data_IF_289981546262
#
_entry.id   IF_289981546262
#
_cell.length_a   1.000
_cell.length_b   1.000
_cell.length_c   1.000
_cell.angle_alpha   90.00
_cell.angle_beta   90.00
_cell.angle_gamma   90.00
#
_symmetry.space_group_name_H-M   'P 1'
#
loop_
_entity.id
_entity.type
_entity.pdbx_description
1 polymer ?
#
# COMPACT_ATOMS: atom_id res chain seq x y z
N UNK A 1 -27.98 -11.11 36.61
CA UNK A 1 -27.08 -10.34 35.80
C UNK A 1 -25.60 -10.01 36.10
N UNK A 2 -24.40 -9.89 35.93
CA UNK A 2 -23.24 -9.04 36.23
C UNK A 2 -23.43 -6.99 35.30
N UNK A 3 -23.52 -6.80 36.35
CA UNK A 3 -24.11 -5.37 36.42
C UNK A 3 -22.66 -4.48 35.85
N UNK A 4 -22.66 -3.84 34.70
CA UNK A 4 -21.59 -3.16 33.91
C UNK A 4 -21.02 -2.12 35.19
N UNK A 5 -19.95 -2.18 35.20
CA UNK A 5 -19.07 -0.94 36.63
C UNK A 5 -19.23 0.23 35.90
N UNK A 6 -19.04 0.53 37.26
CA UNK A 6 -19.55 2.42 36.33
C UNK A 6 -18.24 3.17 35.91
N UNK A 7 -18.14 3.35 34.78
CA UNK A 7 -16.92 4.51 34.11
C UNK A 7 -16.15 5.25 35.16
N UNK A 8 -15.04 4.85 35.54
CA UNK A 8 -13.94 5.99 36.22
C UNK A 8 -13.07 6.28 35.26
N UNK A 9 -13.01 7.77 35.32
CA UNK A 9 -12.53 8.85 34.89
C UNK A 9 -11.01 8.99 34.90
N UNK A 10 -10.02 8.46 34.93
CA UNK A 10 -8.61 8.18 35.14
C UNK A 10 -8.30 10.16 34.94
N UNK A 11 -7.90 10.77 36.05
CA UNK A 11 -7.58 12.18 36.20
C UNK A 11 -6.31 12.46 35.84
N UNK A 12 -5.41 11.46 35.48
CA UNK A 12 -4.17 11.46 34.72
C UNK A 12 -3.92 11.17 33.51
N UNK A 13 -5.23 10.91 33.00
CA UNK A 13 -4.92 10.32 31.51
C UNK A 13 -5.41 11.70 31.00
N UNK A 14 -4.87 12.28 29.83
CA UNK A 14 -5.25 13.84 29.41
C UNK A 14 -6.98 13.60 28.80
N UNK A 15 -7.15 14.55 28.66
CA UNK A 15 -8.62 14.68 28.13
C UNK A 15 -8.36 14.42 26.29
N UNK A 16 -8.99 13.52 25.79
CA UNK A 16 -8.74 13.11 24.49
C UNK A 16 -9.14 14.63 23.73
N UNK A 17 -8.06 15.03 23.45
CA UNK A 17 -8.07 16.16 22.34
C UNK A 17 -8.97 15.88 21.23
N UNK A 18 -9.89 16.58 21.03
CA UNK A 18 -11.47 16.13 19.85
C UNK A 18 -10.44 16.89 18.82
N UNK A 19 -9.38 16.16 18.10
CA UNK A 19 -9.26 16.14 16.54
C UNK A 19 -10.58 16.59 15.76
N UNK A 20 -10.74 17.68 14.86
CA UNK A 20 -11.69 18.07 14.06
C UNK A 20 -12.02 16.83 13.31
N UNK A 21 -13.43 16.44 12.75
CA UNK A 21 -14.04 15.67 12.37
C UNK A 21 -12.67 15.25 10.75
N UNK A 22 -13.19 16.24 10.41
CA UNK A 22 -11.50 16.39 8.90
C UNK A 22 -10.45 15.30 8.97
N UNK A 23 -10.06 15.50 9.92
CA UNK A 23 -8.48 14.62 10.77
C UNK A 23 -8.91 13.21 11.58
N UNK A 24 -10.49 13.13 11.95
CA UNK A 24 -10.76 11.63 12.14
C UNK A 24 -11.09 10.68 10.94
N UNK A 25 -11.15 11.50 9.81
CA UNK A 25 -11.27 10.38 8.62
C UNK A 25 -10.27 11.20 8.19
N UNK A 26 -9.30 10.50 7.83
CA UNK A 26 -8.47 10.50 6.87
C UNK A 26 -8.92 9.43 5.98
N UNK A 27 -10.16 9.88 5.44
CA UNK A 27 -10.89 9.41 3.88
C UNK A 27 -9.46 9.43 2.92
N UNK A 28 -8.50 8.48 3.36
CA UNK A 28 -7.92 7.51 2.06
C UNK A 28 -8.91 7.26 0.68
N UNK A 29 -8.93 8.38 -0.03
CA UNK A 29 -10.12 7.79 -1.12
C UNK A 29 -9.91 6.47 -1.10
N UNK A 30 -10.91 4.98 -1.14
CA UNK A 30 -10.50 3.86 -0.88
C UNK A 30 -10.41 3.97 -2.21
N UNK A 31 -8.89 3.22 -3.30
CA UNK A 31 -9.83 2.98 -4.52
C UNK A 31 -10.82 2.05 -5.19
N UNK A 32 -11.28 3.00 -5.50
CA UNK A 32 -12.87 2.02 -6.36
C UNK A 32 -12.56 0.84 -6.88
N UNK A 33 -11.22 0.47 -7.66
CA UNK A 33 -10.90 -0.47 -8.48
C UNK A 33 -10.94 -1.91 -7.18
N UNK A 34 -10.25 -1.73 -5.78
CA UNK A 34 -10.39 -3.03 -5.63
C UNK A 34 -11.98 -3.66 -4.75
N UNK A 35 -12.82 -2.35 -4.97
CA UNK A 35 -14.18 -2.34 -4.34
C UNK A 35 -15.15 -3.05 -5.39
N UNK A 36 -14.49 -2.86 -6.94
CA UNK A 36 -15.14 -2.99 -7.71
C UNK A 36 -15.43 -5.12 -7.81
N UNK A 37 -16.64 -5.14 -8.19
CA UNK A 37 -17.16 -6.79 -7.85
C UNK A 37 -16.59 -7.37 -9.10
N UNK A 38 -16.00 -7.14 -9.90
CA UNK A 38 -15.19 -7.70 -10.89
C UNK A 38 -14.13 -8.31 -10.35
N UNK A 39 -13.06 -7.31 -9.33
CA UNK A 39 -12.21 -7.63 -8.71
C UNK A 39 -12.06 -8.73 -7.82
N UNK A 40 -12.94 -8.34 -7.17
CA UNK A 40 -13.62 -9.75 -5.85
C UNK A 40 -13.70 -10.63 -6.69
N UNK A 41 -14.34 -10.70 -8.28
CA UNK A 41 -14.51 -12.10 -8.67
C UNK A 41 -13.27 -12.97 -9.16
N UNK A 42 -12.64 -11.96 -10.22
CA UNK A 42 -11.43 -12.75 -10.32
C UNK A 42 -10.20 -13.03 -9.37
N UNK A 43 -10.27 -11.52 -8.28
CA UNK A 43 -8.90 -12.50 -7.23
C UNK A 43 -9.27 -13.26 -7.15
N UNK A 44 -10.24 -13.73 -6.83
CA UNK A 44 -11.14 -15.46 -5.69
C UNK A 44 -11.21 -16.09 -6.95
N UNK A 45 -10.92 -16.40 -8.11
CA UNK A 45 -10.73 -17.19 -8.90
C UNK A 45 -8.88 -17.46 -9.21
N UNK A 46 -8.63 -16.42 -8.82
CA UNK A 46 -6.87 -16.48 -9.08
C UNK A 46 -6.62 -16.85 -7.89
N UNK A 47 -6.87 -16.86 -6.80
CA UNK A 47 -6.57 -17.56 -5.33
C UNK A 47 -6.96 -19.06 -5.77
N UNK A 48 -8.04 -19.32 -5.83
CA UNK A 48 -8.45 -20.64 -6.27
C UNK A 48 -7.76 -21.52 -7.14
N UNK A 49 -7.19 -21.10 -8.60
CA UNK A 49 -5.87 -21.49 -9.30
C UNK A 49 -4.30 -21.69 -8.82
N UNK A 50 -4.24 -20.63 -7.45
CA UNK A 50 -3.03 -20.43 -7.12
C UNK A 50 -3.00 -20.69 -5.52
N UNK A 51 -3.23 -21.51 -5.19
CA UNK A 51 -3.80 -21.96 -3.50
C UNK A 51 -2.54 -21.61 -2.65
N UNK A 52 -1.25 -21.69 -3.16
CA UNK A 52 0.05 -21.30 -2.30
C UNK A 52 0.32 -20.01 -2.87
N UNK A 53 0.96 -19.47 -2.03
CA UNK A 53 1.98 -18.16 -1.82
C UNK A 53 2.86 -18.17 -2.41
N UNK A 54 3.20 -17.90 -4.04
CA UNK A 54 4.02 -17.92 -5.20
C UNK A 54 5.38 -17.27 -4.58
N UNK A 55 5.63 -16.21 -3.69
CA UNK A 55 7.22 -16.03 -2.99
C UNK A 55 7.76 -16.89 -1.95
N UNK A 56 6.71 -17.88 -1.15
CA UNK A 56 6.75 -18.93 -0.15
C UNK A 56 7.02 -20.13 -0.95
N UNK A 57 6.83 -20.64 -1.68
CA UNK A 57 6.77 -21.63 -3.07
C UNK A 57 8.05 -21.64 -3.15
N UNK A 58 8.87 -20.33 -3.87
CA UNK A 58 9.93 -20.22 -4.28
C UNK A 58 10.98 -20.41 -2.81
N UNK A 59 10.98 -20.16 -1.88
CA UNK A 59 11.53 -20.60 -0.27
C UNK A 59 11.23 -21.77 -0.38
N UNK A 60 10.70 -22.58 -0.77
CA UNK A 60 10.54 -24.05 -0.55
C UNK A 60 9.09 -24.15 0.49
N UNK A 61 8.73 -23.17 0.59
CA UNK A 61 7.25 -22.91 2.26
C UNK A 61 6.45 -23.06 1.48
N UNK A 62 5.53 -24.13 2.45
CA UNK A 62 4.15 -24.03 1.77
C UNK A 62 3.07 -23.26 2.86
N UNK A 63 2.76 -21.98 2.38
CA UNK A 63 2.14 -21.47 2.85
C UNK A 63 0.69 -20.80 1.85
N UNK A 64 -0.69 -20.88 2.53
CA UNK A 64 -1.70 -20.77 1.87
C UNK A 64 -1.80 -18.89 1.38
N UNK A 65 -1.78 -18.88 -0.16
CA UNK A 65 -2.32 -17.46 -0.83
C UNK A 65 -3.90 -17.28 -0.29
N UNK A 66 -3.82 -15.58 0.46
CA UNK A 66 -4.50 -15.17 1.19
C UNK A 66 -5.28 -13.95 0.30
N UNK A 67 -4.38 -13.34 -0.47
CA UNK A 67 -4.44 -12.01 -1.08
C UNK A 67 -3.88 -12.68 -2.73
N UNK A 68 -4.49 -11.56 -3.76
CA UNK A 68 -4.11 -11.54 -4.71
C UNK A 68 -3.66 -9.89 -4.98
N UNK A 69 -2.46 -9.66 -5.20
CA UNK A 69 -1.58 -8.45 -5.45
C UNK A 69 -0.81 -8.28 -6.70
N UNK A 70 -0.71 -6.68 -7.10
CA UNK A 70 -0.33 -6.73 -8.39
C UNK A 70 1.38 -6.54 -8.16
N UNK A 71 2.02 -7.31 -9.23
CA UNK A 71 3.79 -7.20 -9.20
C UNK A 71 3.79 -5.61 -9.61
N UNK A 72 3.76 -5.49 -10.19
CA UNK A 72 3.81 -3.43 -10.60
C UNK A 72 2.93 -3.15 -10.32
N UNK A 73 2.49 -2.09 -9.35
CA UNK A 73 1.74 -1.41 -8.58
C UNK A 73 0.43 -0.69 -9.74
N UNK A 74 -0.35 -0.73 -9.49
CA UNK A 74 -1.62 -0.55 -10.42
C UNK A 74 -1.43 0.80 -11.06
N UNK A 75 -0.85 2.01 -10.21
CA UNK A 75 -0.45 3.48 -10.88
C UNK A 75 0.41 3.28 -11.99
N UNK A 76 1.36 2.48 -11.98
CA UNK A 76 2.73 2.31 -13.29
C UNK A 76 2.95 1.16 -13.92
N UNK A 77 0.99 0.20 -14.17
CA UNK A 77 1.39 -0.78 -15.01
C UNK A 77 0.64 0.02 -16.35
N UNK A 78 0.61 -0.95 -17.25
CA UNK A 78 -0.55 -0.46 -18.88
C UNK A 78 -1.83 -1.01 -18.50
N UNK A 79 -1.87 -2.37 -17.90
CA UNK A 79 -3.21 -3.04 -17.97
C UNK A 79 -3.16 -3.45 -16.11
N UNK A 80 -4.16 -3.07 -15.19
CA UNK A 80 -4.37 -3.66 -14.16
C UNK A 80 -5.27 -4.95 -13.94
N UNK A 81 -5.78 -5.20 -15.37
CA UNK A 81 -6.73 -6.43 -15.47
C UNK A 81 -6.03 -7.55 -15.69
N UNK A 82 -4.61 -7.22 -16.45
CA UNK A 82 -3.48 -8.32 -16.34
C UNK A 82 -3.46 -9.52 -15.65
N UNK A 83 -3.69 -10.76 -15.55
CA UNK A 83 -3.38 -12.26 -14.88
C UNK A 83 -2.34 -12.13 -14.67
N UNK A 84 -1.38 -11.68 -15.63
CA UNK A 84 0.26 -12.01 -15.92
C UNK A 84 1.22 -10.79 -14.99
N UNK A 85 0.38 -10.33 -14.58
CA UNK A 85 0.82 -8.68 -13.39
C UNK A 85 0.12 -8.98 -11.88
N UNK A 86 -0.43 -10.11 -11.81
CA UNK A 86 -1.24 -10.40 -10.69
C UNK A 86 0.12 -11.63 -9.74
N UNK A 87 -0.11 -11.48 -8.57
CA UNK A 87 0.68 -12.33 -7.76
C UNK A 87 -0.30 -13.16 -6.47
N UNK A 88 -0.55 -14.34 -6.06
CA UNK A 88 -1.11 -15.01 -4.96
C UNK A 88 -0.36 -14.79 -4.50
N UNK A 89 -0.38 -14.16 -2.96
CA UNK A 89 0.82 -13.79 -2.45
C UNK A 89 -0.05 -13.86 -0.54
N UNK A 90 0.66 -14.05 0.63
CA UNK A 90 0.17 -14.29 1.95
C UNK A 90 0.33 -12.75 2.48
N UNK A 91 -0.63 -12.62 3.43
CA UNK A 91 -0.67 -11.31 4.04
C UNK A 91 0.75 -10.94 4.98
N UNK A 92 1.95 -11.79 4.62
CA UNK A 92 3.34 -11.44 5.42
C UNK A 92 3.91 -10.92 4.06
N UNK A 93 3.85 -11.20 3.44
CA UNK A 93 4.68 -10.75 1.87
C UNK A 93 3.94 -9.83 1.43
N UNK A 94 2.50 -9.41 1.69
CA UNK A 94 1.59 -8.56 0.88
C UNK A 94 2.58 -7.35 1.66
N UNK A 95 2.29 -7.36 3.49
CA UNK A 95 2.66 -5.95 3.92
C UNK A 95 4.29 -5.62 3.77
N UNK A 96 4.61 -6.37 3.38
CA UNK A 96 6.38 -6.41 3.26
C UNK A 96 6.45 -5.57 1.81
N UNK A 97 6.07 -6.08 1.12
CA UNK A 97 5.81 -5.54 -0.11
C UNK A 97 5.02 -3.87 -0.38
N UNK A 98 4.33 -3.47 0.59
CA UNK A 98 3.73 -2.37 0.97
C UNK A 98 4.30 -1.23 1.38
N UNK A 99 5.32 -2.09 2.09
CA UNK A 99 6.56 -1.03 3.23
C UNK A 99 7.58 -0.45 2.00
N UNK A 100 8.03 -1.94 0.88
CA UNK A 100 8.79 -1.30 -0.14
C UNK A 100 8.47 -0.69 -0.83
N UNK A 101 6.93 -0.40 -1.21
CA UNK A 101 7.05 0.49 -2.58
C UNK A 101 6.48 1.94 -1.81
N UNK A 102 6.29 2.10 -0.66
CA UNK A 102 5.81 3.19 0.11
C UNK A 102 7.41 3.85 0.02
N UNK A 103 8.71 2.93 0.53
CA UNK A 103 10.22 3.55 0.52
C UNK A 103 10.86 4.19 -0.88
N UNK A 104 10.18 3.14 -2.12
CA UNK A 104 10.80 3.66 -3.55
C UNK A 104 9.63 4.79 -3.75
N UNK A 105 8.74 5.13 -3.72
CA UNK A 105 7.45 6.46 -3.68
C UNK A 105 8.35 7.52 -2.91
N UNK A 106 9.19 7.20 -2.17
CA UNK A 106 9.72 8.12 -0.93
C UNK A 106 10.49 8.74 -1.76
N UNK A 107 11.42 8.00 -1.89
CA UNK A 107 12.64 8.12 -2.28
C UNK A 107 12.88 8.54 -4.06
N UNK A 108 11.80 8.28 -4.68
CA UNK A 108 11.85 9.02 -6.30
C UNK A 108 10.98 10.56 -5.44
N UNK A 109 10.24 10.50 -5.12
CA UNK A 109 9.94 11.97 -4.70
C UNK A 109 10.97 12.77 -4.05
N UNK A 110 11.71 12.37 -3.58
CA UNK A 110 12.94 12.92 -3.03
C UNK A 110 14.12 13.56 -3.91
N UNK A 111 14.05 12.84 -5.14
CA UNK A 111 14.95 12.55 -5.88
C UNK A 111 14.63 13.70 -7.42
N UNK A 112 12.89 13.94 -7.26
CA UNK A 112 12.47 14.95 -8.06
C UNK A 112 12.36 16.01 -7.70
N UNK A 113 12.62 16.29 -6.42
CA UNK A 113 12.82 17.51 -5.54
C UNK A 113 13.76 17.65 -5.95
N UNK A 114 14.96 17.00 -5.70
CA UNK A 114 16.18 17.58 -5.92
C UNK A 114 16.73 17.66 -7.18
N UNK A 115 16.23 16.97 -8.38
CA UNK A 115 16.59 17.52 -9.93
C UNK A 115 15.54 19.13 -10.50
N UNK A 116 15.08 19.26 -9.52
CA UNK A 116 14.13 20.95 -9.72
C UNK A 116 14.95 22.07 -9.01
N UNK A 117 16.40 21.59 -7.94
CA UNK A 117 16.50 22.50 -7.15
C UNK A 117 17.88 22.68 -8.20
N UNK A 118 18.69 21.89 -9.14
CA UNK A 118 19.50 22.64 -10.17
C UNK A 118 19.49 23.72 -11.32
N UNK A 119 20.31 24.99 -10.29
CA UNK A 119 19.79 26.06 -11.30
C UNK A 119 20.08 26.31 -12.49
N UNK A 120 19.49 26.73 -13.74
CA UNK A 120 19.80 26.66 -15.36
C UNK A 120 21.17 27.41 -15.40
N UNK A 121 21.64 27.80 -14.53
CA UNK A 121 22.40 29.29 -14.81
C UNK A 121 24.46 28.53 -14.66
N UNK A 122 24.53 27.38 -15.74
CA UNK A 122 25.97 27.81 -16.56
C UNK A 122 26.09 27.89 -18.51
N UNK A 123 25.93 28.45 -18.46
CA UNK A 123 26.37 29.49 -19.51
C UNK A 123 28.06 29.06 -20.52
N UNK A 124 28.27 27.80 -21.01
CA UNK A 124 29.44 27.49 -21.23
C UNK A 124 30.39 28.86 -21.94
N UNK A 125 30.95 29.35 -20.95
CA UNK A 125 31.91 30.55 -21.37
C UNK A 125 32.90 29.98 -22.83
N UNK A 126 32.52 30.66 -23.67
CA UNK A 126 33.22 31.22 -25.27
C UNK A 126 34.88 31.11 -24.38
N UNK A 127 35.45 29.98 -24.80
CA UNK A 127 36.99 29.93 -24.97
C UNK A 127 37.62 30.03 -26.06
N UNK A 128 38.10 31.50 -26.05
CA UNK A 128 38.74 32.37 -27.12
C UNK A 128 39.95 31.93 -27.37
#
# INVERSE_FOLDING_TARGET
MPNKPAKVTRPWLPKRQELPVANRISLRERDPFYHSARWKRESRQFRDEHPLCQPCLEMGLVHPSEITDHIIPKDLCADPWDRNNWQAVCRKYHASKGARDKQHFKTQKNNVSRTKQIPSDRSPGSVK
#
